data_IF_334093664744
#
_entry.id   IF_334093664744
#
_cell.length_a   1.000
_cell.length_b   1.000
_cell.length_c   1.000
_cell.angle_alpha   90.00
_cell.angle_beta   90.00
_cell.angle_gamma   90.00
#
_symmetry.space_group_name_H-M   'P 1'
#
loop_
_entity.id
_entity.type
_entity.pdbx_description
1 polymer ?
#
# COMPACT_ATOMS: atom_id res chain seq x y z
N UNK A 1 6.18 -9.03 9.70
CA UNK A 1 5.64 -9.53 8.87
C UNK A 1 5.62 -9.38 7.40
N UNK A 2 5.52 -10.60 6.74
CA UNK A 2 5.75 -10.87 4.87
C UNK A 2 4.49 -10.91 4.34
N UNK A 3 3.74 -10.32 3.55
CA UNK A 3 2.80 -10.62 2.91
C UNK A 3 2.08 -9.31 1.96
N UNK A 4 0.73 -9.65 1.55
CA UNK A 4 -0.15 -9.08 1.23
C UNK A 4 -0.86 -7.94 2.27
N UNK A 5 -1.36 -6.84 1.78
CA UNK A 5 -2.40 -6.35 2.94
C UNK A 5 -3.47 -6.01 1.92
N UNK A 6 -4.71 -6.00 2.14
CA UNK A 6 -5.71 -5.27 1.45
C UNK A 6 -6.19 -4.04 1.96
N UNK A 7 -5.76 -2.99 1.73
CA UNK A 7 -6.23 -1.29 1.86
C UNK A 7 -7.58 -0.68 1.25
N UNK A 8 -8.86 -0.69 1.52
CA UNK A 8 -9.71 0.44 1.75
C UNK A 8 -9.14 1.81 1.36
N UNK A 9 -8.46 2.26 -0.01
CA UNK A 9 -8.25 3.72 0.31
C UNK A 9 -8.95 4.50 0.22
N UNK A 10 -8.60 5.47 1.23
CA UNK A 10 -10.14 6.62 1.34
C UNK A 10 -9.91 7.53 0.12
N UNK A 11 -10.55 8.73 0.24
CA UNK A 11 -10.45 9.83 -1.35
C UNK A 11 -9.93 10.67 -0.11
N UNK A 12 -8.99 11.64 -1.50
CA UNK A 12 -7.91 12.51 -1.28
C UNK A 12 -6.46 11.99 -0.50
N UNK A 13 -6.38 10.60 -0.38
CA UNK A 13 -4.98 9.86 -0.39
C UNK A 13 -4.35 9.36 -2.08
N UNK A 14 -3.47 10.17 -1.90
CA UNK A 14 -2.37 9.00 -3.40
C UNK A 14 -2.17 7.56 -2.98
N UNK A 15 -1.86 6.54 -4.06
CA UNK A 15 -1.05 5.32 -3.40
C UNK A 15 -0.11 5.48 -2.68
N UNK A 16 0.57 6.28 -2.71
CA UNK A 16 2.27 6.13 -2.33
C UNK A 16 1.79 7.07 -0.63
N UNK A 17 1.02 7.94 -0.44
CA UNK A 17 0.95 7.97 0.78
C UNK A 17 0.60 6.96 1.88
N UNK A 18 -0.61 5.93 1.14
CA UNK A 18 -0.71 5.03 1.97
C UNK A 18 0.44 4.13 1.82
N UNK A 19 1.27 3.47 1.22
CA UNK A 19 2.21 2.94 1.19
C UNK A 19 3.34 3.89 2.70
N UNK A 20 3.86 5.15 1.99
CA UNK A 20 4.14 5.73 4.04
C UNK A 20 3.73 5.93 4.84
N UNK A 21 2.27 5.62 4.74
CA UNK A 21 1.76 5.54 6.24
C UNK A 21 2.10 3.86 6.43
N UNK A 22 1.87 3.04 5.66
CA UNK A 22 1.99 1.36 5.97
C UNK A 22 3.83 1.61 6.68
N UNK A 23 4.79 1.98 5.58
CA UNK A 23 5.63 1.86 6.03
C UNK A 23 6.55 2.58 7.70
N UNK A 24 6.07 3.75 8.19
CA UNK A 24 5.90 4.48 9.30
C UNK A 24 5.38 3.28 10.46
N UNK A 25 3.94 2.81 10.04
CA UNK A 25 3.27 1.84 10.91
C UNK A 25 3.78 0.17 11.37
N UNK A 26 4.70 -0.12 10.32
CA UNK A 26 5.13 -1.44 10.27
C UNK A 26 6.62 -1.18 10.82
N UNK A 27 7.36 -0.45 10.80
CA UNK A 27 8.84 -0.19 10.85
C UNK A 27 9.64 -0.44 9.39
N UNK A 28 9.29 -1.11 8.29
CA UNK A 28 10.01 -1.24 7.23
C UNK A 28 9.91 -0.44 6.51
N UNK A 29 10.94 -0.51 5.15
CA UNK A 29 11.24 0.52 4.11
C UNK A 29 10.54 -0.26 2.98
N UNK A 30 10.40 -1.56 3.36
CA UNK A 30 10.34 -2.34 1.91
C UNK A 30 8.63 -2.99 1.79
N UNK A 31 7.57 -1.66 1.26
CA UNK A 31 6.60 -1.80 0.73
C UNK A 31 6.59 -1.21 -0.51
N UNK A 32 5.47 -1.80 -1.42
CA UNK A 32 4.44 -1.06 -2.43
C UNK A 32 3.19 -1.65 -2.65
N UNK A 33 2.64 -1.37 -3.55
CA UNK A 33 1.57 -1.45 -4.21
C UNK A 33 1.21 -2.31 -5.85
N UNK A 34 0.07 -3.08 -5.79
CA UNK A 34 -0.13 -3.53 -7.24
C UNK A 34 -1.51 -3.14 -8.22
N UNK A 35 -0.41 -1.84 -8.47
CA UNK A 35 -1.36 -0.72 -9.03
C UNK A 35 -1.59 0.58 -8.84
N UNK A 36 -1.73 1.68 -9.28
CA UNK A 36 -2.17 2.72 -8.82
C UNK A 36 -3.78 3.30 -8.75
N UNK A 37 -4.37 3.85 -7.68
CA UNK A 37 -5.36 4.85 -7.69
C UNK A 37 -5.09 5.95 -7.66
N UNK A 38 -5.91 6.91 -7.85
CA UNK A 38 -6.05 8.09 -7.95
C UNK A 38 -6.65 8.93 -6.85
N UNK A 39 -6.19 9.99 -6.48
CA UNK A 39 -6.14 10.68 -5.40
C UNK A 39 -7.60 11.17 -5.27
N UNK A 40 -8.63 10.98 -5.91
CA UNK A 40 -9.97 11.01 -5.96
C UNK A 40 -10.57 10.13 -5.71
N UNK A 41 -9.84 8.85 -6.32
CA UNK A 41 -10.56 7.39 -5.98
C UNK A 41 -10.63 7.09 -4.82
N UNK A 42 -11.50 5.76 -4.94
CA UNK A 42 -11.62 5.00 -3.13
C UNK A 42 -11.73 3.39 -3.52
N UNK A 43 -11.71 2.67 -2.66
CA UNK A 43 -11.66 1.27 -3.01
C UNK A 43 -10.08 0.64 -2.73
N UNK A 44 -10.34 -0.90 -3.20
CA UNK A 44 -9.57 -1.97 -3.14
C UNK A 44 -8.01 -1.43 -3.62
N UNK A 45 -7.05 -1.01 -2.93
CA UNK A 45 -5.28 -0.79 -2.87
C UNK A 45 -4.67 -1.92 -2.03
N UNK A 46 -4.23 -3.20 -3.37
CA UNK A 46 -3.13 -4.35 -2.21
C UNK A 46 -1.59 -3.70 -2.34
N UNK A 47 -1.23 -3.58 -0.93
CA UNK A 47 0.02 -4.06 -1.07
C UNK A 47 0.57 -5.09 -1.01
N UNK A 48 1.94 -4.70 -0.74
CA UNK A 48 3.23 -6.08 -0.60
C UNK A 48 3.95 -5.15 0.78
N UNK A 49 4.08 -6.00 1.45
CA UNK A 49 5.25 -5.96 2.35
C UNK A 49 6.00 -6.70 2.58
N UNK A 50 8.10 -6.66 2.57
CA UNK A 50 8.69 -7.35 2.66
C UNK A 50 9.04 -8.31 1.54
N UNK A 51 8.46 -9.62 1.85
CA UNK A 51 8.58 -10.30 0.67
C UNK A 51 7.42 -10.79 -0.06
N UNK A 52 6.78 -9.80 0.06
CA UNK A 52 5.01 -10.15 -0.50
C UNK A 52 5.38 -9.24 -1.45
N UNK A 53 6.35 -8.19 -1.48
CA UNK A 53 6.65 -7.13 -2.57
C UNK A 53 7.16 -7.95 -4.00
N UNK A 54 7.47 -8.98 -4.02
CA UNK A 54 7.87 -9.98 -5.33
C UNK A 54 6.36 -10.41 -6.04
N UNK A 55 5.62 -10.44 -5.37
CA UNK A 55 3.97 -11.10 -5.48
C UNK A 55 3.50 -9.86 -5.88
N UNK A 56 3.36 -8.69 -6.07
CA UNK A 56 2.82 -7.67 -6.68
C UNK A 56 3.32 -7.30 -8.60
#
# INVERSE_FOLDING_TARGET
>A
MDGLLLIDKPPGMTSHDVVDRVRRISGTRKVGHAGTLDPFATGLLILGMNKGTKQL
#
